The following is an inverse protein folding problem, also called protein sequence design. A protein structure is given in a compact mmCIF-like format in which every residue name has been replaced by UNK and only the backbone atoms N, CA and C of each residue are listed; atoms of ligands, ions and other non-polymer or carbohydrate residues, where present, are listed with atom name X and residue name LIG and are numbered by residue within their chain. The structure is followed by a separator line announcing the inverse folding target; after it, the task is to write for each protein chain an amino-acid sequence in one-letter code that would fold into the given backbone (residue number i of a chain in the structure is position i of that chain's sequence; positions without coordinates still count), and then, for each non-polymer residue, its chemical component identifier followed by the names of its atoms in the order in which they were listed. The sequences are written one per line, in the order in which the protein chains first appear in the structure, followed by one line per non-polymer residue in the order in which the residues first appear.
data_IF_529999300644
#
_entry.id   IF_529999300644
#
_cell.length_a   1.000
_cell.length_b   1.000
_cell.length_c   1.000
_cell.angle_alpha   90.00
_cell.angle_beta   90.00
_cell.angle_gamma   90.00
#
_symmetry.space_group_name_H-M   'P 1'
#
loop_
_entity.id
_entity.type
_entity.pdbx_description
1 polymer ?
#
# COMPACT_ATOMS: atom_id res chain seq x y z
N UNK A 1 -21.08 -17.77 -19.45
CA UNK A 1 -21.64 -17.54 -17.44
C UNK A 1 -20.38 -17.57 -16.79
N UNK A 2 -20.10 -16.72 -16.63
CA UNK A 2 -19.06 -16.56 -15.51
C UNK A 2 -19.02 -15.65 -15.16
N UNK A 3 -19.17 -14.52 -15.58
CA UNK A 3 -18.93 -12.60 -15.25
C UNK A 3 -20.08 -12.23 -14.29
N UNK A 4 -21.33 -12.44 -15.05
CA UNK A 4 -22.59 -12.32 -14.05
C UNK A 4 -22.85 -12.81 -12.91
N UNK A 5 -22.42 -14.10 -12.81
CA UNK A 5 -22.42 -14.78 -11.28
C UNK A 5 -21.33 -14.05 -10.22
N UNK A 6 -20.90 -13.25 -10.46
CA UNK A 6 -20.01 -11.63 -9.97
C UNK A 6 -20.81 -10.88 -9.24
N UNK A 7 -21.40 -10.52 -10.01
CA UNK A 7 -22.24 -9.03 -9.74
C UNK A 7 -23.56 -9.46 -8.78
N UNK A 8 -24.44 -10.92 -8.73
CA UNK A 8 -25.35 -11.15 -7.95
C UNK A 8 -25.24 -11.28 -6.47
N UNK A 9 -23.82 -11.98 -6.81
CA UNK A 9 -23.50 -13.29 -5.01
C UNK A 9 -22.96 -12.01 -4.06
N UNK A 10 -22.49 -10.90 -4.45
CA UNK A 10 -21.81 -9.94 -3.15
C UNK A 10 -19.95 -10.20 -3.08
N UNK A 11 -19.25 -9.90 -3.79
CA UNK A 11 -17.86 -9.73 -4.28
C UNK A 11 -17.00 -9.84 -3.24
N UNK A 12 -17.24 -10.43 -1.86
CA UNK A 12 -16.91 -10.68 -0.41
C UNK A 12 -15.29 -10.97 -0.40
N UNK A 13 -14.98 -11.65 -1.09
CA UNK A 13 -13.64 -12.08 -1.80
C UNK A 13 -12.83 -11.43 -2.19
N UNK A 14 -13.14 -10.33 -3.17
CA UNK A 14 -12.49 -9.32 -3.68
C UNK A 14 -12.27 -8.01 -2.60
N UNK A 15 -13.19 -7.97 -1.89
CA UNK A 15 -13.00 -6.59 -0.56
C UNK A 15 -11.79 -6.77 0.03
N UNK A 16 -10.87 -7.44 0.54
CA UNK A 16 -9.57 -7.50 0.66
C UNK A 16 -8.84 -6.64 0.07
N UNK A 17 -9.05 -6.96 -1.55
CA UNK A 17 -8.05 -6.10 -2.35
C UNK A 17 -8.54 -4.46 -2.36
N UNK A 18 -9.86 -4.71 -2.68
CA UNK A 18 -10.61 -3.39 -3.13
C UNK A 18 -9.82 -2.05 -1.65
N UNK A 19 -10.29 -2.68 -0.71
CA UNK A 19 -9.74 -2.08 0.81
C UNK A 19 -8.26 -1.78 0.66
N UNK A 20 -7.58 -2.69 0.76
CA UNK A 20 -5.80 -2.32 0.50
C UNK A 20 -5.83 -1.30 -0.98
N UNK A 21 -6.53 -1.40 -1.64
CA UNK A 21 -6.38 -0.08 -2.73
C UNK A 21 -6.79 1.07 -2.53
N UNK A 22 -7.51 1.33 -1.79
CA UNK A 22 -8.09 1.93 -1.16
C UNK A 22 -7.54 2.78 -0.31
N UNK A 23 -6.56 2.14 1.00
CA UNK A 23 -5.88 2.54 2.20
C UNK A 23 -4.59 2.78 1.48
N UNK A 24 -4.14 2.87 0.04
CA UNK A 24 -2.92 3.55 -0.52
C UNK A 24 -3.49 4.53 -1.10
N UNK A 25 -4.67 5.07 -1.69
CA UNK A 25 -5.62 6.02 -1.71
C UNK A 25 -5.53 7.55 -1.17
N UNK A 26 -5.73 6.64 0.29
CA UNK A 26 -5.88 7.44 1.43
C UNK A 26 -4.46 7.93 1.55
N UNK A 27 -2.97 6.97 1.83
CA UNK A 27 -1.64 7.37 1.87
C UNK A 27 -1.33 8.51 1.05
N UNK A 28 -1.95 7.76 -0.22
CA UNK A 28 -1.22 9.48 -1.10
C UNK A 28 -2.12 10.77 -0.43
N UNK A 29 -3.15 11.02 -0.47
CA UNK A 29 -3.45 11.64 0.43
C UNK A 29 -3.08 12.66 1.47
N UNK A 30 -2.77 11.70 2.47
CA UNK A 30 -2.47 11.89 3.44
C UNK A 30 -0.78 12.93 3.43
N UNK A 31 0.25 12.27 2.40
CA UNK A 31 1.38 13.20 2.02
C UNK A 31 0.99 14.56 1.27
N UNK A 32 -0.18 14.46 0.69
CA UNK A 32 -0.37 15.80 0.16
C UNK A 32 -1.06 16.84 1.28
N UNK A 33 -1.80 16.27 2.06
CA UNK A 33 -2.63 17.04 3.36
C UNK A 33 -0.94 17.51 4.61
N UNK A 34 -0.55 16.75 4.87
CA UNK A 34 0.94 17.05 5.55
C UNK A 34 0.33 16.85 7.18
N UNK A 35 -1.17 16.25 7.22
CA UNK A 35 -1.29 15.89 8.73
C UNK A 35 -0.70 14.81 9.67
N UNK A 36 0.56 15.12 9.97
CA UNK A 36 1.46 14.31 10.73
C UNK A 36 0.21 13.68 11.58
N UNK A 37 -0.78 13.80 12.30
CA UNK A 37 -1.19 12.75 13.27
C UNK A 37 -1.86 11.45 12.30
N UNK A 38 -2.71 11.90 11.32
CA UNK A 38 -3.31 10.65 10.30
C UNK A 38 -2.43 9.32 10.00
N UNK A 39 -1.04 10.53 9.51
CA UNK A 39 0.11 9.52 8.98
C UNK A 39 0.32 8.20 10.09
N UNK A 40 0.42 9.39 11.18
CA UNK A 40 1.12 8.78 12.15
C UNK A 40 0.31 7.32 12.78
N UNK A 41 -1.03 7.88 12.40
CA UNK A 41 -2.08 6.36 12.61
C UNK A 41 -2.71 5.73 11.50
N UNK A 42 -2.01 5.87 10.36
CA UNK A 42 -1.92 5.27 9.40
C UNK A 42 -1.16 3.98 9.66
N UNK A 43 0.44 4.63 9.30
CA UNK A 43 1.84 3.79 9.81
C UNK A 43 1.61 2.96 10.62
N UNK A 44 1.18 3.21 12.06
CA UNK A 44 0.61 2.31 12.82
C UNK A 44 -0.08 0.94 12.64
N UNK A 45 -1.19 1.06 11.87
CA UNK A 45 -1.97 0.06 10.94
C UNK A 45 -1.57 -0.11 10.30
N UNK A 46 -0.58 -0.09 8.94
CA UNK A 46 -0.13 -0.53 8.23
C UNK A 46 1.03 -1.85 8.36
N UNK A 47 1.84 -1.45 9.85
CA UNK A 47 3.21 -2.59 10.20
C UNK A 47 2.70 -2.54 11.60
N UNK A 48 3.68 -3.49 11.71
CA UNK A 48 4.32 -3.56 13.21
C UNK A 48 5.65 -3.05 13.11
N UNK A 49 6.13 -3.18 14.99
CA UNK A 49 7.23 -2.77 15.22
C UNK A 49 7.95 -1.92 14.57
N UNK A 50 7.43 -0.34 14.80
CA UNK A 50 8.20 0.47 14.56
C UNK A 50 8.76 1.42 15.69
N UNK A 51 10.20 1.32 15.67
CA UNK A 51 11.37 1.54 16.43
C UNK A 51 12.50 2.74 16.10
N UNK A 52 12.23 3.46 16.78
CA UNK A 52 13.10 5.29 16.62
C UNK A 52 14.21 4.61 17.62
N UNK A 53 15.43 3.92 16.64
CA UNK A 53 16.69 3.45 17.16
C UNK A 53 17.66 4.42 16.55
N UNK A 54 19.05 4.93 17.22
CA UNK A 54 20.41 5.35 16.46
C UNK A 54 20.07 6.46 15.46
N UNK A 55 18.62 7.50 16.13
CA UNK A 55 17.90 8.57 14.81
C UNK A 55 17.73 7.49 13.17
N UNK A 56 17.85 6.39 13.25
CA UNK A 56 16.84 5.25 12.25
C UNK A 56 15.30 5.11 12.98
N UNK A 57 14.53 5.22 11.82
CA UNK A 57 13.20 4.57 12.02
C UNK A 57 13.32 2.72 11.84
N UNK A 58 13.19 2.16 12.11
CA UNK A 58 12.91 0.53 11.71
C UNK A 58 11.52 0.27 11.48
N UNK A 59 11.46 -0.30 10.70
CA UNK A 59 9.77 -0.52 10.33
C UNK A 59 9.54 -1.67 9.56
N UNK A 60 8.22 -1.83 9.98
CA UNK A 60 8.32 -3.73 9.12
C UNK A 60 6.47 -3.40 8.71
N UNK A 61 6.36 -3.07 7.31
CA UNK A 61 5.34 -3.27 7.22
C UNK A 61 4.67 -4.77 6.58
N UNK A 62 3.36 -4.87 7.33
CA UNK A 62 2.52 -5.90 7.17
C UNK A 62 1.69 -6.67 5.74
N UNK A 63 2.13 -7.62 5.57
CA UNK A 63 1.72 -8.36 4.05
C UNK A 63 0.07 -8.04 3.93
N UNK A 64 -0.25 -7.09 2.69
CA UNK A 64 0.57 -6.95 1.44
C UNK A 64 1.23 -5.67 1.21
N UNK A 65 1.05 -4.53 2.25
CA UNK A 65 1.95 -3.27 2.19
C UNK A 65 3.55 -3.56 2.02
N UNK A 66 4.06 -4.59 2.61
CA UNK A 66 5.52 -5.14 2.44
C UNK A 66 5.65 -4.84 0.69
N UNK A 67 4.71 -5.71 -0.15
CA UNK A 67 4.79 -5.38 -1.51
C UNK A 67 5.44 -4.37 -2.03
N UNK A 68 4.49 -2.79 -1.52
CA UNK A 68 4.73 -1.55 -2.14
C UNK A 68 5.94 -0.97 -1.13
N UNK A 69 6.12 -1.27 -0.52
CA UNK A 69 7.35 -0.69 0.34
C UNK A 69 8.87 -1.39 -0.05
N UNK A 70 8.95 -2.36 0.15
CA UNK A 70 9.91 -3.38 -1.11
C UNK A 70 10.24 -2.64 -2.61
N UNK A 71 9.26 -2.15 -3.22
CA UNK A 71 9.41 -1.78 -4.11
C UNK A 71 9.82 -0.47 -4.25
N UNK A 72 9.16 0.29 -3.49
CA UNK A 72 9.99 1.85 -3.36
C UNK A 72 11.51 2.16 -2.53
N UNK A 73 11.94 0.75 -1.97
CA UNK A 73 13.01 0.45 -1.55
C UNK A 73 14.18 0.02 -2.55
N UNK A 74 13.50 -0.24 -3.59
CA UNK A 74 13.86 -0.64 -5.32
C UNK A 74 13.80 0.49 -6.01
N UNK A 75 15.01 1.82 -5.44
CA UNK A 75 15.11 3.08 -6.41
C UNK A 75 14.77 2.95 -7.35
N UNK A 76 14.27 3.73 -8.71
CA UNK A 76 14.59 4.12 -10.27
C UNK A 76 14.57 3.38 -11.18
N UNK A 77 16.27 3.86 -10.17
CA UNK A 77 17.65 3.54 -11.20
C UNK A 77 17.76 1.67 -11.05
N UNK A 78 16.98 0.80 -10.66
CA UNK A 78 16.76 -0.52 -10.47
C UNK A 78 15.74 -0.92 -11.16
N UNK A 79 14.36 0.16 -11.94
CA UNK A 79 13.40 -0.46 -12.32
C UNK A 79 13.52 -0.52 -13.53
N UNK A 80 13.99 -1.49 -14.43
CA UNK A 80 14.01 -1.22 -16.25
C UNK A 80 12.22 -1.67 -16.70
N UNK A 81 11.36 -0.61 -16.41
CA UNK A 81 10.29 -1.16 -16.65
C UNK A 81 10.10 -1.25 -17.97
N UNK A 82 9.36 -2.13 -18.75
CA UNK A 82 9.53 -2.46 -20.06
C UNK A 82 8.82 -2.06 -21.06
N UNK A 83 9.37 -1.34 -21.75
CA UNK A 83 8.12 0.06 -23.04
C UNK A 83 6.98 -0.60 -23.12
N UNK A 84 6.33 -1.96 -23.07
CA UNK A 84 5.12 -2.01 -23.68
C UNK A 84 3.92 -1.85 -22.49
N UNK A 85 4.48 -1.59 -21.26
CA UNK A 85 3.48 -1.25 -19.89
C UNK A 85 3.16 0.12 -19.78
N UNK A 86 3.69 1.25 -20.62
CA UNK A 86 3.29 1.92 -20.77
C UNK A 86 2.40 2.61 -21.95
N UNK A 87 1.64 1.87 -22.69
CA UNK A 87 0.78 2.00 -23.69
C UNK A 87 -0.85 2.11 -23.41
#
# INVERSE_FOLDING_TARGET
EKITDFEQKGLSWLEPAREFVLSLNRATKLVETENKEEMTTFLKNIGSNHILRNRQLIFSPKIPYNLIAERSEANRNCLQIPYWWSR
#
